data_IF_769461122558
#
_entry.id   IF_769461122558
#
_cell.length_a   1.000
_cell.length_b   1.000
_cell.length_c   1.000
_cell.angle_alpha   90.00
_cell.angle_beta   90.00
_cell.angle_gamma   90.00
#
_symmetry.space_group_name_H-M   'P 1'
#
loop_
_entity.id
_entity.type
_entity.pdbx_description
1 polymer ?
#
# COMPACT_ATOMS: atom_id res chain seq x y z
N UNK A 1 43.28 28.50 -13.43
CA UNK A 1 42.28 28.78 -12.05
C UNK A 1 41.34 27.65 -12.78
N UNK A 2 41.55 26.57 -12.25
CA UNK A 2 40.48 25.97 -12.49
C UNK A 2 39.41 25.58 -11.47
N UNK A 3 38.22 25.81 -11.87
CA UNK A 3 37.05 25.45 -10.51
C UNK A 3 36.91 24.12 -10.00
N UNK A 4 37.44 23.69 -9.22
CA UNK A 4 37.02 22.39 -8.45
C UNK A 4 35.35 22.36 -8.51
N UNK A 5 35.30 21.61 -9.50
CA UNK A 5 33.77 20.71 -9.36
C UNK A 5 33.52 20.31 -7.75
N UNK A 6 32.64 20.65 -6.98
CA UNK A 6 32.35 19.97 -5.93
C UNK A 6 31.59 18.77 -6.01
N UNK A 7 31.89 18.21 -5.23
CA UNK A 7 31.41 16.69 -5.11
C UNK A 7 29.68 16.96 -4.91
N UNK A 8 28.66 16.51 -5.75
CA UNK A 8 27.33 16.49 -5.63
C UNK A 8 27.68 15.69 -4.18
N UNK A 9 26.62 15.94 -3.46
CA UNK A 9 26.39 15.64 -2.23
C UNK A 9 25.63 14.41 -2.50
N UNK A 10 25.57 13.14 -1.83
CA UNK A 10 24.59 12.34 -1.88
C UNK A 10 23.95 12.48 -1.28
N UNK A 11 22.62 12.84 -2.34
CA UNK A 11 21.24 12.28 -1.48
C UNK A 11 20.68 11.61 -1.75
N UNK A 12 20.87 10.66 -0.92
CA UNK A 12 19.12 9.50 -1.04
C UNK A 12 18.15 9.58 -1.29
N UNK A 13 18.17 9.91 -2.53
CA UNK A 13 16.70 10.27 -3.04
C UNK A 13 16.30 8.79 -3.33
N UNK A 14 15.05 8.97 -2.55
CA UNK A 14 14.53 7.80 -2.20
C UNK A 14 13.75 7.21 -3.35
N UNK A 15 13.85 5.95 -4.22
CA UNK A 15 13.70 5.66 -5.63
C UNK A 15 12.29 5.17 -5.58
N UNK A 16 11.37 5.31 -6.06
CA UNK A 16 10.06 4.32 -6.32
C UNK A 16 10.38 3.02 -6.88
N UNK A 17 10.12 1.99 -6.33
CA UNK A 17 9.91 0.34 -6.35
C UNK A 17 8.74 0.03 -6.76
N UNK A 18 8.66 -0.35 -7.73
CA UNK A 18 7.71 -0.72 -8.80
C UNK A 18 7.65 -2.69 -8.15
N UNK A 19 6.70 -2.76 -7.85
CA UNK A 19 6.20 -4.50 -7.56
C UNK A 19 5.02 -4.77 -7.87
N UNK A 20 5.05 -5.74 -8.96
CA UNK A 20 3.73 -6.57 -9.33
C UNK A 20 3.67 -8.25 -9.15
N UNK A 21 2.59 -8.78 -8.74
CA UNK A 21 2.51 -10.07 -8.56
C UNK A 21 1.17 -10.37 -9.37
N UNK A 22 0.72 -11.62 -10.03
CA UNK A 22 -0.53 -12.12 -10.44
C UNK A 22 -0.47 -13.57 -9.80
N UNK A 23 -2.17 -13.54 -10.07
CA UNK A 23 -2.62 -15.16 -9.33
C UNK A 23 -3.86 -15.62 -9.95
N UNK A 24 -3.81 -16.46 -10.20
CA UNK A 24 -5.53 -17.17 -11.04
C UNK A 24 -6.11 -17.64 -9.56
N UNK A 25 -7.43 -17.51 -9.68
CA UNK A 25 -8.14 -17.83 -8.43
C UNK A 25 -9.74 -18.72 -9.57
N UNK A 26 -10.18 -19.47 -8.74
CA UNK A 26 -11.30 -20.18 -8.83
C UNK A 26 -12.44 -19.52 -8.42
N UNK A 27 -12.53 -18.42 -8.59
CA UNK A 27 -14.37 -17.74 -7.98
C UNK A 27 -14.13 -16.40 -8.11
N UNK A 28 -15.35 -16.24 -8.31
CA UNK A 28 -16.11 -14.96 -9.21
C UNK A 28 -15.17 -13.04 -8.69
N UNK A 29 -15.03 -12.73 -9.95
CA UNK A 29 -14.60 -11.40 -9.53
C UNK A 29 -14.88 -10.64 -8.54
N UNK A 30 -16.10 -10.99 -8.42
CA UNK A 30 -17.04 -10.20 -6.84
C UNK A 30 -16.78 -11.05 -5.82
N UNK A 31 -16.12 -11.71 -5.62
CA UNK A 31 -16.05 -12.16 -4.16
C UNK A 31 -14.38 -11.48 -4.50
N UNK A 32 -13.03 -11.68 -5.60
CA UNK A 32 -11.79 -11.01 -5.44
C UNK A 32 -12.27 -9.84 -4.75
N UNK A 33 -13.30 -9.09 -5.42
CA UNK A 33 -13.53 -7.69 -5.25
C UNK A 33 -13.83 -7.13 -3.78
N UNK A 34 -14.55 -8.28 -2.91
CA UNK A 34 -15.33 -7.80 -1.78
C UNK A 34 -13.80 -8.10 -0.63
N UNK A 35 -13.29 -9.22 -1.37
CA UNK A 35 -12.03 -9.55 0.06
C UNK A 35 -10.85 -7.91 -0.40
N UNK A 36 -10.85 -7.80 -1.42
CA UNK A 36 -9.75 -6.31 -0.93
C UNK A 36 -10.67 -5.17 -0.82
N UNK A 37 -12.16 -5.02 -0.80
CA UNK A 37 -12.94 -4.04 -0.58
C UNK A 37 -13.22 -3.43 0.83
N UNK A 38 -13.28 -5.28 1.56
CA UNK A 38 -13.42 -5.11 3.41
C UNK A 38 -12.11 -4.39 3.93
N UNK A 39 -11.40 -3.96 3.47
CA UNK A 39 -10.24 -3.46 4.52
C UNK A 39 -9.44 -3.31 5.68
N UNK A 40 -10.63 -3.81 6.66
CA UNK A 40 -10.53 -4.15 7.87
C UNK A 40 -10.24 -5.58 8.19
N UNK A 41 -10.77 -6.98 7.04
CA UNK A 41 -10.63 -8.38 7.23
C UNK A 41 -8.88 -8.09 6.85
N UNK A 42 -8.40 -6.77 5.84
CA UNK A 42 -6.72 -7.92 5.48
C UNK A 42 -5.88 -8.02 6.25
N UNK A 43 -5.61 -7.37 7.52
CA UNK A 43 -4.73 -8.13 8.40
C UNK A 43 -4.98 -9.91 8.85
N UNK A 44 -6.36 -10.43 8.61
CA UNK A 44 -7.22 -11.48 8.41
C UNK A 44 -5.74 -12.65 7.45
N UNK A 45 -5.46 -12.03 6.34
CA UNK A 45 -4.98 -12.96 4.92
C UNK A 45 -3.44 -12.22 5.03
N UNK A 46 -3.49 -11.46 5.27
CA UNK A 46 -2.37 -10.25 4.97
C UNK A 46 -1.09 -10.11 6.38
N UNK A 47 -0.40 -10.90 6.32
CA UNK A 47 0.14 -10.92 8.04
C UNK A 47 0.97 -9.94 8.50
N UNK A 48 1.39 -9.29 7.47
CA UNK A 48 2.63 -8.28 7.59
C UNK A 48 2.23 -6.92 8.16
N UNK A 49 0.70 -6.80 7.36
CA UNK A 49 -0.03 -5.85 7.96
C UNK A 49 -1.12 -6.07 9.23
N UNK A 50 -0.91 -5.41 10.49
CA UNK A 50 -0.88 -5.72 11.75
C UNK A 50 -2.46 -5.07 11.89
N UNK A 51 -2.73 -3.57 11.59
CA UNK A 51 -4.31 -3.24 11.50
C UNK A 51 -4.67 -2.55 10.29
N UNK A 52 -6.16 -2.40 10.13
CA UNK A 52 -6.55 -1.43 9.15
C UNK A 52 -7.67 -1.01 9.96
N UNK A 53 -8.03 0.57 9.61
CA UNK A 53 -8.80 1.23 10.30
C UNK A 53 -9.48 2.22 9.23
N UNK A 54 -10.65 1.76 8.88
CA UNK A 54 -11.58 3.16 7.93
C UNK A 54 -12.06 4.17 8.83
N UNK A 55 -12.00 5.65 8.39
CA UNK A 55 -11.91 6.23 8.92
C UNK A 55 -13.52 6.82 9.35
N UNK A 56 -14.32 6.67 10.28
CA UNK A 56 -15.79 6.93 10.16
C UNK A 56 -16.45 8.19 9.63
N UNK A 57 -15.84 9.49 9.79
CA UNK A 57 -16.09 9.93 9.13
C UNK A 57 -15.82 10.38 7.09
N UNK A 58 -15.16 9.24 6.80
CA UNK A 58 -14.52 9.49 5.81
C UNK A 58 -14.10 8.08 5.36
N UNK A 59 -14.83 7.64 5.03
CA UNK A 59 -14.54 5.99 4.39
C UNK A 59 -14.15 5.93 3.32
N UNK A 60 -13.60 6.90 2.51
CA UNK A 60 -12.32 6.69 1.22
C UNK A 60 -11.15 6.22 2.35
N UNK A 61 -10.83 7.03 3.46
CA UNK A 61 -10.19 7.32 3.76
C UNK A 61 -9.26 5.72 4.76
N UNK A 62 -8.25 5.12 5.06
CA UNK A 62 -8.22 4.19 6.06
C UNK A 62 -6.77 4.11 6.41
N UNK A 63 -6.37 4.33 7.92
CA UNK A 63 -5.22 3.99 8.30
C UNK A 63 -4.68 2.69 8.57
N UNK A 64 -3.57 2.57 8.27
CA UNK A 64 -2.96 1.13 7.80
C UNK A 64 -1.73 1.33 9.17
N UNK A 65 -1.39 0.02 9.90
CA UNK A 65 -0.25 -0.06 10.79
C UNK A 65 0.55 -1.24 10.13
N UNK A 66 1.65 -1.30 9.53
CA UNK A 66 2.79 -2.52 9.28
C UNK A 66 3.45 -2.68 10.57
N UNK A 67 3.75 -4.00 11.04
CA UNK A 67 4.91 -4.71 11.76
C UNK A 67 5.38 -5.64 11.26
N UNK A 68 6.97 -5.52 11.47
CA UNK A 68 7.77 -6.49 11.45
C UNK A 68 9.07 -6.49 11.88
N UNK A 69 9.81 -7.45 12.12
CA UNK A 69 11.13 -7.47 13.26
C UNK A 69 12.66 -7.12 12.02
N UNK A 70 13.29 -6.48 12.54
CA UNK A 70 14.76 -6.14 11.40
C UNK A 70 15.39 -6.18 12.49
N UNK A 71 16.67 -7.07 12.46
CA UNK A 71 17.69 -7.61 13.26
C UNK A 71 17.22 -7.72 14.81
N UNK A 72 16.30 -8.32 14.67
CA UNK A 72 15.78 -8.78 16.65
C UNK A 72 14.86 -8.14 16.81
N UNK A 73 14.02 -6.37 16.46
CA UNK A 73 13.95 -5.27 16.72
C UNK A 73 12.21 -5.32 15.78
N UNK A 74 11.24 -5.14 16.70
CA UNK A 74 10.40 -4.33 15.91
C UNK A 74 9.94 -3.31 15.76
N UNK A 75 9.86 -3.50 14.09
CA UNK A 75 9.44 -2.16 13.72
C UNK A 75 8.23 -1.48 13.05
N UNK A 76 7.32 -0.61 13.52
CA UNK A 76 6.25 -0.59 12.89
C UNK A 76 5.77 0.90 12.48
N UNK A 77 5.39 0.53 10.86
CA UNK A 77 4.93 2.04 10.07
C UNK A 77 3.54 2.39 10.31
N UNK A 78 3.25 3.44 10.25
CA UNK A 78 2.06 3.67 10.05
C UNK A 78 1.61 4.97 8.69
N UNK A 79 0.53 4.44 7.68
CA UNK A 79 0.79 5.39 6.85
C UNK A 79 -1.29 5.41 7.03
N UNK A 80 -1.51 6.75 6.05
CA UNK A 80 -2.85 6.63 5.79
C UNK A 80 -3.55 6.72 4.19
N UNK A 81 -3.89 5.85 4.08
CA UNK A 81 -4.51 5.46 2.66
C UNK A 81 -5.46 6.41 1.62
N UNK A 82 -5.83 6.78 0.80
CA UNK A 82 -7.09 7.09 0.12
C UNK A 82 -7.11 6.09 -0.55
N UNK A 83 -8.45 5.59 -0.74
CA UNK A 83 -8.73 4.64 -1.93
C UNK A 83 -9.78 5.65 -3.08
N UNK A 84 -9.09 5.58 -4.27
CA UNK A 84 -9.58 5.99 -5.41
C UNK A 84 -10.87 5.38 -5.82
N UNK A 85 -11.26 6.22 -6.97
CA UNK A 85 -12.78 5.82 -7.59
C UNK A 85 -12.78 4.26 -7.85
N UNK A 86 -13.43 3.33 -7.32
CA UNK A 86 -12.84 1.89 -7.80
C UNK A 86 -13.65 1.70 -8.86
N UNK A 87 -13.40 0.79 -9.64
CA UNK A 87 -14.47 0.30 -10.51
C UNK A 87 -14.99 -1.29 -10.34
N UNK A 88 -16.12 -1.15 -9.63
CA UNK A 88 -16.46 -2.36 -9.28
C UNK A 88 -16.47 -3.56 -10.11
N UNK A 89 -15.90 -4.87 -9.06
CA UNK A 89 -15.28 -5.85 -9.63
C UNK A 89 -14.48 -5.44 -10.75
N UNK A 90 -13.81 -4.64 -10.70
CA UNK A 90 -12.91 -4.92 -11.92
C UNK A 90 -11.37 -3.69 -11.23
N UNK A 91 -11.50 -3.40 -10.76
CA UNK A 91 -10.39 -2.16 -9.97
C UNK A 91 -10.28 -1.77 -8.64
N UNK A 92 -9.46 -1.98 -8.17
CA UNK A 92 -9.10 -1.44 -6.58
C UNK A 92 -7.84 -0.53 -6.63
N UNK A 93 -8.03 0.70 -6.22
CA UNK A 93 -6.86 1.35 -6.26
C UNK A 93 -6.64 2.50 -5.24
N UNK A 94 -5.30 2.72 -4.91
CA UNK A 94 -5.22 3.64 -3.47
C UNK A 94 -3.85 4.51 -3.63
N UNK A 95 -3.87 5.12 -3.09
CA UNK A 95 -2.58 6.09 -2.52
C UNK A 95 -2.30 6.50 -1.06
N UNK A 96 -1.55 6.61 -0.54
CA UNK A 96 -0.47 6.88 1.03
C UNK A 96 -0.77 8.58 0.43
N UNK A 97 -1.33 9.09 1.63
CA UNK A 97 -1.31 10.79 1.90
C UNK A 97 -0.27 11.03 2.93
N UNK A 98 0.12 10.40 4.08
CA UNK A 98 1.19 10.62 4.93
C UNK A 98 1.50 9.11 5.19
N UNK A 99 2.55 9.17 6.08
CA UNK A 99 3.15 8.38 6.45
C UNK A 99 3.92 7.65 5.58
N UNK A 100 4.16 5.92 5.46
CA UNK A 100 5.09 5.17 4.58
C UNK A 100 4.39 5.29 2.94
N UNK A 101 5.52 6.02 2.51
CA UNK A 101 4.53 6.59 0.55
C UNK A 101 4.68 5.01 0.26
N UNK A 102 2.98 5.08 -0.71
CA UNK A 102 3.18 3.56 -1.17
C UNK A 102 1.59 4.33 -2.24
N UNK A 103 1.95 3.57 -3.52
CA UNK A 103 0.48 3.63 -4.56
C UNK A 103 0.33 2.21 -4.85
N UNK A 104 -0.68 1.80 -5.14
CA UNK A 104 -1.08 0.46 -5.36
C UNK A 104 -2.61 0.17 -6.28
N UNK A 105 -2.76 -0.66 -7.30
CA UNK A 105 -3.33 -1.10 -7.85
C UNK A 105 -3.62 -2.20 -7.96
N UNK A 106 -4.97 -2.84 -7.92
CA UNK A 106 -5.02 -4.23 -8.04
C UNK A 106 -6.67 -4.60 -9.43
N UNK A 107 -5.78 -4.52 -10.31
CA UNK A 107 -7.04 -5.11 -11.38
C UNK A 107 -7.75 -6.74 -10.86
N UNK A 108 -8.79 -6.66 -11.30
CA UNK A 108 -9.68 -7.88 -11.24
C UNK A 108 -10.16 -8.03 -12.75
N UNK A 109 -9.83 -9.22 -12.84
CA UNK A 109 -9.96 -10.07 -14.36
C UNK A 109 -10.59 -10.96 -14.57
N UNK A 110 -11.74 -11.42 -15.35
CA UNK A 110 -12.29 -12.26 -15.80
C UNK A 110 -11.90 -13.42 -16.35
#
# INVERSE_FOLDING_TARGET
>A
SRARARPALFSPAMEWQECSTEIEVDVPCSVAYQCYSERETIPQWMPFISTVKVLEDKPELSRWTLKYAILGRDVEFSWLARNMTPTKNQKIHWRSLEGLPNRGCCPILP
#
